data_IF_608540115416
#
_entry.id   IF_608540115416
#
_cell.length_a   1.000
_cell.length_b   1.000
_cell.length_c   1.000
_cell.angle_alpha   90.00
_cell.angle_beta   90.00
_cell.angle_gamma   90.00
#
_symmetry.space_group_name_H-M   'P 1'
#
loop_
_entity.id
_entity.type
_entity.pdbx_description
1 polymer ?
#
# COMPACT_ATOMS: atom_id res chain seq x y z
N UNK A 1 -7.06 0.23 -21.05
CA UNK A 1 -7.22 -0.56 -20.08
C UNK A 1 -6.22 -1.64 -19.75
N UNK A 2 -6.30 -1.54 -18.14
CA UNK A 2 -5.10 -2.88 -17.68
C UNK A 2 -5.54 -4.01 -17.94
N UNK A 3 -5.26 -5.32 -18.02
CA UNK A 3 -5.63 -6.27 -18.26
C UNK A 3 -6.28 -7.01 -16.79
N UNK A 4 -5.40 -6.37 -15.91
CA UNK A 4 -5.58 -6.59 -14.27
C UNK A 4 -7.20 -6.05 -13.66
N UNK A 5 -7.55 -4.98 -14.53
CA UNK A 5 -8.96 -4.00 -14.59
C UNK A 5 -10.10 -4.75 -14.88
N UNK A 6 -9.67 -5.24 -16.17
CA UNK A 6 -10.67 -6.31 -17.25
C UNK A 6 -11.11 -7.77 -16.18
N UNK A 7 -10.17 -8.41 -15.58
CA UNK A 7 -10.15 -9.43 -14.71
C UNK A 7 -10.49 -9.50 -13.52
N UNK A 8 -10.69 -8.22 -12.38
CA UNK A 8 -11.05 -7.58 -11.73
C UNK A 8 -12.77 -7.47 -12.02
N UNK A 9 -13.26 -6.63 -12.97
CA UNK A 9 -14.82 -6.48 -13.50
C UNK A 9 -15.31 -7.37 -13.89
N UNK A 10 -14.37 -8.73 -14.45
CA UNK A 10 -15.30 -9.87 -14.98
C UNK A 10 -15.57 -10.72 -13.68
N UNK A 11 -14.60 -11.09 -12.74
CA UNK A 11 -15.07 -11.43 -11.79
C UNK A 11 -16.08 -10.68 -10.74
N UNK A 12 -15.83 -9.45 -10.48
CA UNK A 12 -17.13 -9.27 -9.67
C UNK A 12 -18.81 -9.12 -10.45
N UNK A 13 -18.22 -9.05 -11.38
CA UNK A 13 -19.57 -9.13 -12.45
C UNK A 13 -20.47 -10.55 -12.47
N UNK A 14 -19.50 -11.53 -12.57
CA UNK A 14 -19.76 -13.11 -12.20
C UNK A 14 -20.30 -12.84 -11.10
N UNK A 15 -19.98 -12.47 -9.84
CA UNK A 15 -20.04 -13.26 -8.48
C UNK A 15 -21.37 -12.07 -8.27
N UNK A 16 -21.95 -10.76 -8.69
CA UNK A 16 -22.98 -10.52 -8.59
C UNK A 16 -24.61 -11.35 -8.95
N UNK A 17 -24.13 -11.84 -10.24
CA UNK A 17 -24.81 -13.07 -10.46
C UNK A 17 -24.44 -14.44 -10.19
N UNK A 18 -23.84 -14.56 -8.52
CA UNK A 18 -23.64 -15.91 -8.74
C UNK A 18 -22.94 -17.16 -9.26
N UNK A 19 -22.08 -16.07 -10.07
CA UNK A 19 -21.85 -17.26 -10.72
C UNK A 19 -20.39 -17.71 -10.67
N UNK A 20 -19.40 -16.77 -9.72
CA UNK A 20 -18.29 -16.74 -9.21
C UNK A 20 -18.25 -16.87 -7.39
N UNK A 21 -17.44 -17.48 -6.44
CA UNK A 21 -17.01 -17.17 -5.08
C UNK A 21 -15.66 -16.70 -4.90
N UNK A 22 -15.59 -16.22 -3.65
CA UNK A 22 -14.31 -16.11 -2.95
C UNK A 22 -13.75 -17.56 -2.54
N UNK A 23 -12.87 -18.03 -3.25
CA UNK A 23 -12.21 -19.12 -2.56
C UNK A 23 -12.06 -19.42 -0.82
N UNK A 24 -12.23 -20.39 -0.41
CA UNK A 24 -12.22 -20.33 1.44
C UNK A 24 -10.67 -19.80 1.68
N UNK A 25 -9.27 -19.88 1.02
CA UNK A 25 -8.33 -20.16 1.20
C UNK A 25 -8.16 -18.54 1.07
N UNK A 26 -8.50 -17.90 0.08
CA UNK A 26 -8.39 -16.42 -0.01
C UNK A 26 -9.39 -15.40 1.10
N UNK A 27 -10.29 -16.64 1.75
CA UNK A 27 -10.59 -15.64 3.02
C UNK A 27 -10.12 -15.62 4.12
N UNK A 28 -9.57 -16.91 4.41
CA UNK A 28 -8.85 -17.19 5.33
C UNK A 28 -7.40 -16.20 5.59
N UNK A 29 -6.77 -16.37 4.19
CA UNK A 29 -5.34 -15.22 3.87
C UNK A 29 -5.87 -14.27 4.24
N UNK A 30 -7.08 -13.19 3.65
CA UNK A 30 -7.92 -12.20 4.40
C UNK A 30 -7.82 -11.77 5.87
N UNK A 31 -8.71 -12.72 6.34
CA UNK A 31 -8.82 -12.30 7.75
C UNK A 31 -7.44 -12.51 8.55
N UNK A 32 -6.15 -13.28 7.80
CA UNK A 32 -4.97 -12.77 8.69
C UNK A 32 -4.27 -12.11 8.64
N UNK A 33 -4.52 -11.86 7.39
CA UNK A 33 -3.57 -9.95 6.71
C UNK A 33 -4.70 -8.92 7.68
N UNK A 34 -5.88 -9.11 7.66
CA UNK A 34 -6.46 -7.94 8.55
C UNK A 34 -6.19 -8.35 9.91
N UNK A 35 -5.75 -9.47 10.80
CA UNK A 35 -5.25 -9.39 11.70
C UNK A 35 -4.19 -8.75 12.29
N UNK A 36 -3.03 -9.05 11.30
CA UNK A 36 -1.54 -8.24 10.79
C UNK A 36 -1.74 -6.79 10.87
N UNK A 37 -2.69 -6.20 10.16
CA UNK A 37 -2.91 -5.35 10.44
C UNK A 37 -3.58 -4.21 11.50
N UNK A 38 -4.11 -5.40 11.85
CA UNK A 38 -4.59 -4.48 13.78
C UNK A 38 -2.88 -4.40 14.18
N UNK A 39 -2.73 -6.05 14.43
CA UNK A 39 -1.37 -5.40 15.49
C UNK A 39 -0.21 -4.69 15.14
N UNK A 40 -0.03 -4.67 13.89
CA UNK A 40 1.00 -3.34 13.19
C UNK A 40 0.40 -1.62 13.95
N UNK A 41 -0.89 -1.24 13.67
CA UNK A 41 -1.52 -0.53 14.24
C UNK A 41 -1.44 -0.21 15.45
N UNK A 42 -1.55 -1.32 16.23
CA UNK A 42 -1.96 -1.01 17.74
C UNK A 42 -1.13 -1.78 18.12
N UNK A 43 -0.03 -2.62 18.52
CA UNK A 43 1.12 -3.14 19.10
C UNK A 43 2.58 -2.64 18.35
N UNK A 44 2.45 -1.33 19.04
CA UNK A 44 3.74 -0.51 18.44
C UNK A 44 5.11 -0.93 19.82
N UNK A 45 5.66 -1.84 19.01
CA UNK A 45 7.36 -1.60 19.63
C UNK A 45 7.92 -0.47 18.89
N UNK A 46 8.67 -0.41 19.53
CA UNK A 46 10.14 0.76 19.58
C UNK A 46 10.94 -0.09 18.17
N UNK A 47 10.67 0.89 17.12
CA UNK A 47 11.40 0.48 16.16
C UNK A 47 12.47 1.12 16.02
N UNK A 48 14.16 -0.04 15.72
CA UNK A 48 14.98 0.71 15.34
C UNK A 48 15.01 1.30 14.06
N UNK A 49 15.84 2.90 14.19
CA UNK A 49 16.03 3.33 12.69
C UNK A 49 16.79 2.71 11.55
N UNK A 50 15.91 3.30 10.76
CA UNK A 50 16.23 2.17 9.22
C UNK A 50 16.19 3.25 8.28
N UNK A 51 17.31 3.73 7.44
CA UNK A 51 16.51 4.07 5.91
C UNK A 51 15.60 3.39 5.13
N UNK A 52 14.56 4.05 4.68
CA UNK A 52 13.17 3.66 4.15
C UNK A 52 13.03 3.98 2.77
N UNK A 53 12.82 3.35 1.37
CA UNK A 53 12.45 4.13 0.66
C UNK A 53 11.19 4.91 0.28
N UNK A 54 9.87 4.19 1.61
CA UNK A 54 9.12 5.46 1.54
C UNK A 54 9.75 6.77 2.39
N UNK A 55 10.34 6.83 2.78
CA UNK A 55 11.62 7.71 3.19
C UNK A 55 12.44 8.86 2.68
N UNK A 56 12.05 8.23 1.49
CA UNK A 56 13.27 8.77 0.27
C UNK A 56 12.63 10.31 -0.17
N UNK A 57 13.12 11.28 0.08
CA UNK A 57 12.50 12.88 -0.10
C UNK A 57 11.94 13.74 1.11
N UNK A 58 12.11 12.69 1.92
CA UNK A 58 11.11 13.50 3.50
C UNK A 58 12.61 14.62 4.10
N UNK A 59 12.23 15.90 4.25
CA UNK A 59 13.19 16.78 5.05
C UNK A 59 14.13 16.19 5.70
N UNK A 60 15.38 16.35 5.72
CA UNK A 60 16.51 16.14 6.60
C UNK A 60 16.36 16.18 8.22
N UNK A 61 15.60 17.22 8.45
CA UNK A 61 15.39 17.53 10.01
C UNK A 61 14.12 16.00 10.47
N UNK A 62 13.50 15.86 9.47
CA UNK A 62 12.26 15.02 10.40
C UNK A 62 13.12 13.29 9.93
N UNK A 63 14.11 13.33 9.07
CA UNK A 63 14.62 12.11 8.95
C UNK A 63 16.02 11.71 10.48
N UNK A 64 16.41 13.14 10.54
CA UNK A 64 17.01 13.47 11.94
C UNK A 64 16.36 12.99 13.61
N UNK A 65 15.49 13.61 13.48
CA UNK A 65 14.15 13.45 14.71
C UNK A 65 13.66 12.08 14.75
N UNK A 66 13.52 11.22 13.18
CA UNK A 66 13.28 9.71 13.52
C UNK A 66 14.85 9.03 13.76
N UNK A 67 15.39 9.39 13.42
CA UNK A 67 17.03 9.09 14.01
C UNK A 67 17.29 9.16 15.19
N UNK A 68 16.83 9.76 15.72
CA UNK A 68 16.95 10.69 17.45
C UNK A 68 16.17 9.92 18.34
N UNK A 69 15.26 8.81 17.88
CA UNK A 69 14.08 8.63 18.38
C UNK A 69 13.13 9.74 18.74
N UNK A 70 12.56 10.82 18.10
CA UNK A 70 11.68 11.55 18.55
C UNK A 70 10.72 11.30 18.27
N UNK A 71 9.79 10.83 19.31
CA UNK A 71 8.42 9.75 18.82
C UNK A 71 7.94 10.35 17.86
N UNK A 72 7.31 10.27 16.78
CA UNK A 72 6.18 11.24 16.51
C UNK A 72 5.00 10.59 16.85
N UNK A 73 4.09 11.83 17.77
CA UNK A 73 2.62 11.21 17.78
C UNK A 73 2.04 11.43 16.65
N UNK A 74 1.17 10.10 16.28
CA UNK A 74 0.25 10.48 15.21
C UNK A 74 -1.33 10.51 15.96
N UNK A 75 -1.84 11.20 15.31
CA UNK A 75 -3.22 11.68 15.66
C UNK A 75 -4.01 9.78 15.72
N UNK A 76 -5.23 9.81 16.44
CA UNK A 76 -6.03 8.56 16.33
C UNK A 76 -6.57 8.87 14.58
N UNK A 77 -7.14 9.54 14.07
CA UNK A 77 -6.82 9.77 12.89
C UNK A 77 -6.31 9.36 12.07
N UNK A 78 -4.94 9.35 12.08
CA UNK A 78 -3.81 8.93 10.84
C UNK A 78 -3.82 7.56 11.32
N UNK A 79 -3.69 7.39 12.38
CA UNK A 79 -3.80 5.24 12.78
C UNK A 79 -5.02 4.63 11.97
N UNK A 80 -6.13 5.47 11.86
CA UNK A 80 -7.02 4.95 11.59
C UNK A 80 -6.92 5.02 9.82
N UNK A 81 -6.82 6.08 9.22
CA UNK A 81 -6.43 5.95 7.86
C UNK A 81 -5.31 4.87 7.82
N UNK A 82 -3.99 4.86 8.76
CA UNK A 82 -3.15 3.48 7.79
C UNK A 82 -4.24 1.87 8.03
N UNK A 83 -4.56 1.86 9.13
CA UNK A 83 -5.46 0.89 9.36
C UNK A 83 -6.84 0.19 8.28
N UNK A 84 -7.18 1.68 7.23
CA UNK A 84 -7.86 1.57 6.32
C UNK A 84 -7.36 1.18 5.05
N UNK A 85 -6.01 1.75 5.10
CA UNK A 85 -5.30 1.23 4.06
C UNK A 85 -4.66 -0.11 3.88
N UNK A 86 -4.17 -0.64 5.14
CA UNK A 86 -4.14 -2.20 5.15
C UNK A 86 -4.92 -2.60 4.90
N UNK A 87 -6.41 -2.48 5.22
CA UNK A 87 -7.30 -3.44 4.89
C UNK A 87 -8.08 -3.35 3.52
N UNK A 88 -7.75 -2.02 3.24
CA UNK A 88 -8.43 -2.31 1.26
C UNK A 88 -6.97 -2.80 1.06
N UNK A 89 -6.40 -2.46 1.37
CA UNK A 89 -4.90 -3.45 0.35
C UNK A 89 -4.77 -5.16 0.44
N UNK A 90 -5.13 -5.75 1.23
CA UNK A 90 -5.37 -7.16 1.82
C UNK A 90 -7.08 -7.39 0.60
N UNK A 91 -7.93 -6.16 0.69
CA UNK A 91 -8.86 -6.89 0.18
C UNK A 91 -8.40 -7.13 -1.55
N UNK A 92 -8.00 -5.85 -1.98
CA UNK A 92 -7.70 -5.54 -3.33
C UNK A 92 -6.80 -7.42 -4.00
N UNK A 93 -6.09 -7.64 -2.54
CA UNK A 93 -4.94 -8.50 -2.99
C UNK A 93 -6.02 -9.78 -3.28
N UNK A 94 -6.92 -9.88 -2.52
CA UNK A 94 -7.65 -11.21 -2.23
C UNK A 94 -8.64 -11.19 -3.63
N UNK A 95 -9.18 -10.16 -3.77
CA UNK A 95 -10.14 -9.93 -5.44
C UNK A 95 -9.41 -10.46 -6.60
N UNK A 96 -8.11 -9.66 -6.96
CA UNK A 96 -7.17 -9.94 -7.63
C UNK A 96 -6.91 -11.05 -7.68
N UNK A 97 -6.41 -12.09 -6.28
CA UNK A 97 -5.90 -13.52 -6.60
C UNK A 97 -7.57 -14.56 -7.13
N UNK A 98 -8.35 -14.32 -6.65
CA UNK A 98 -9.65 -14.57 -6.91
C UNK A 98 -10.23 -14.40 -8.73
N UNK A 99 -9.70 -13.02 -9.20
CA UNK A 99 -10.44 -13.25 -10.27
C UNK A 99 -9.05 -13.76 -11.65
N UNK A 100 -7.98 -14.28 -10.88
CA UNK A 100 -7.08 -14.81 -11.48
C UNK A 100 -5.90 -13.88 -12.34
N UNK A 101 -5.87 -12.66 -11.77
CA UNK A 101 -4.39 -12.14 -11.55
C UNK A 101 -3.21 -13.33 -11.33
N UNK A 102 -2.08 -12.95 -11.81
CA UNK A 102 -1.14 -13.62 -11.82
C UNK A 102 -0.32 -13.05 -10.69
N UNK A 103 -0.47 -12.96 -9.16
CA UNK A 103 0.28 -12.49 -7.96
C UNK A 103 1.16 -13.60 -7.92
N UNK A 104 2.56 -12.58 -8.33
CA UNK A 104 3.60 -13.53 -7.87
C UNK A 104 4.34 -12.92 -6.14
N UNK A 105 3.99 -12.08 -5.89
CA UNK A 105 4.61 -11.66 -4.66
C UNK A 105 3.48 -10.59 -3.73
N UNK A 106 3.55 -10.44 -2.41
CA UNK A 106 3.28 -9.96 -1.85
C UNK A 106 3.27 -9.41 -1.10
N UNK A 107 3.56 -7.98 -0.17
CA UNK A 107 4.49 -7.47 1.08
C UNK A 107 6.24 -7.92 0.72
N UNK A 108 7.03 -7.63 -0.23
CA UNK A 108 7.89 -8.61 -0.30
C UNK A 108 9.00 -7.36 0.19
N UNK A 109 9.60 -7.63 1.11
CA UNK A 109 10.74 -7.07 1.55
C UNK A 109 11.77 -6.82 0.23
N UNK A 110 12.52 -5.67 0.30
CA UNK A 110 13.58 -5.39 -0.79
C UNK A 110 14.74 -4.44 -0.12
N UNK A 111 15.58 -4.00 -0.70
CA UNK A 111 16.67 -3.29 0.22
C UNK A 111 17.50 -2.98 -1.46
N UNK A 112 18.00 -2.33 -1.20
CA UNK A 112 19.07 -1.44 -2.18
C UNK A 112 19.99 -0.60 -1.54
N UNK A 113 21.64 -0.82 -1.97
CA UNK A 113 22.67 -0.19 -1.37
C UNK A 113 23.17 0.88 -2.48
N UNK A 114 23.05 2.45 -1.31
CA UNK A 114 23.43 3.28 -1.89
C UNK A 114 24.77 4.18 -1.18
N UNK A 115 26.35 4.06 -1.98
CA UNK A 115 26.92 4.47 -1.51
C UNK A 115 27.53 3.63 -0.05
N UNK A 116 27.51 1.86 0.30
CA UNK A 116 27.54 1.66 1.59
C UNK A 116 26.41 1.84 2.57
N UNK A 117 25.49 2.02 2.02
CA UNK A 117 24.06 2.47 2.69
C UNK A 117 23.08 1.48 2.63
N UNK A 118 22.68 1.27 3.62
CA UNK A 118 21.24 0.11 3.09
C UNK A 118 19.98 0.73 3.13
N UNK A 119 19.08 0.93 2.13
CA UNK A 119 17.65 1.77 2.39
C UNK A 119 16.75 0.78 2.09
N UNK A 120 16.05 0.10 2.85
CA UNK A 120 14.74 -0.55 2.72
C UNK A 120 13.21 -0.29 2.32
N UNK A 121 12.49 -1.37 2.03
CA UNK A 121 11.40 -1.13 1.78
C UNK A 121 10.85 -2.72 1.90
N UNK A 122 9.04 -2.10 1.28
CA UNK A 122 8.64 -3.37 1.55
C UNK A 122 7.58 -2.72 -0.16
N UNK A 123 7.77 -4.34 -1.13
CA UNK A 123 6.96 -3.91 -2.50
C UNK A 123 5.67 -4.45 -2.26
N UNK A 124 4.33 -3.67 -2.19
CA UNK A 124 2.41 -3.82 -2.20
C UNK A 124 2.73 -5.59 -2.57
N UNK A 125 3.19 -5.58 -3.96
CA UNK A 125 2.43 -6.34 -5.14
C UNK A 125 3.11 -6.44 -6.12
N UNK A 126 3.90 -7.59 -6.75
CA UNK A 126 4.48 -8.21 -8.33
C UNK A 126 3.01 -8.90 -8.97
N UNK A 127 2.93 -8.55 -9.80
CA UNK A 127 1.81 -9.12 -10.67
C UNK A 127 2.89 -8.86 -12.32
N UNK A 128 3.32 -10.36 -12.83
CA UNK A 128 3.49 -10.17 -14.47
C UNK A 128 5.02 -9.90 -14.02
N UNK A 129 5.67 -9.70 -13.06
CA UNK A 129 7.49 -9.44 -13.04
C UNK A 129 6.94 -8.15 -13.19
N UNK A 130 6.30 -7.27 -12.84
CA UNK A 130 5.58 -5.64 -12.51
C UNK A 130 5.74 -5.09 -11.31
N UNK A 131 6.44 -4.42 -10.44
CA UNK A 131 6.05 -3.60 -9.30
C UNK A 131 4.90 -2.88 -9.51
N UNK A 132 3.47 -3.22 -8.57
CA UNK A 132 2.46 -2.42 -7.97
C UNK A 132 2.80 -1.84 -6.79
N UNK A 133 2.27 -0.36 -6.61
CA UNK A 133 1.87 0.16 -5.31
C UNK A 133 0.48 0.50 -5.30
N UNK A 134 -0.59 -0.22 -4.10
CA UNK A 134 -1.90 0.10 -3.81
C UNK A 134 -1.92 1.27 -3.12
N UNK A 135 -2.37 2.27 -3.46
CA UNK A 135 -3.28 3.53 -2.90
C UNK A 135 -4.63 3.87 -2.43
N UNK A 136 -5.08 3.46 -1.19
CA UNK A 136 -6.55 3.98 -1.03
C UNK A 136 -6.35 6.05 -1.45
N UNK A 137 -7.38 6.16 -2.16
CA UNK A 137 -7.48 8.15 -2.35
C UNK A 137 -8.79 8.27 -1.63
N UNK A 138 -9.56 8.96 -1.26
CA UNK A 138 -11.18 9.52 -1.42
C UNK A 138 -11.39 9.62 -2.60
N UNK A 139 -12.48 10.50 -3.29
CA UNK A 139 -12.50 10.72 -4.32
C UNK A 139 -12.44 12.10 -4.79
N UNK A 140 -12.26 13.17 -3.27
CA UNK A 140 -12.08 14.31 -3.97
C UNK A 140 -10.12 14.10 -3.95
N UNK A 141 -9.57 13.37 -2.76
CA UNK A 141 -7.81 13.46 -3.21
C UNK A 141 -7.81 13.17 -4.87
N UNK A 142 -8.24 11.69 -5.32
CA UNK A 142 -7.88 11.04 -6.64
C UNK A 142 -8.25 12.37 -7.57
N UNK A 143 -9.50 13.00 -7.44
CA UNK A 143 -10.01 14.04 -8.50
C UNK A 143 -8.46 14.83 -8.47
N UNK A 144 -8.42 15.68 -7.22
CA UNK A 144 -7.82 16.74 -7.27
C UNK A 144 -5.84 16.53 -7.64
N UNK A 145 -5.42 15.20 -7.25
CA UNK A 145 -4.10 14.64 -7.76
C UNK A 145 -4.03 14.15 -8.96
N UNK A 146 -4.82 12.96 -9.41
CA UNK A 146 -5.12 12.43 -10.38
C UNK A 146 -5.91 12.85 -11.51
N UNK A 147 -6.97 13.29 -11.08
CA UNK A 147 -8.27 14.25 -12.42
C UNK A 147 -8.19 14.70 -13.45
N UNK A 148 -8.91 15.52 -13.77
CA UNK A 148 -8.97 16.56 -15.18
C UNK A 148 -8.62 17.79 -14.25
N UNK A 149 -7.88 18.17 -13.24
CA UNK A 149 -7.76 19.51 -12.24
C UNK A 149 -6.42 19.09 -11.34
N UNK A 150 -6.12 18.00 -11.65
CA UNK A 150 -4.95 17.43 -11.01
C UNK A 150 -3.72 17.10 -12.51
N UNK A 151 -3.06 15.88 -11.60
CA UNK A 151 -2.38 15.58 -13.05
C UNK A 151 -0.66 15.54 -12.63
N UNK A 152 0.34 15.04 -13.08
CA UNK A 152 1.57 14.76 -12.72
C UNK A 152 2.31 15.94 -12.08
N UNK A 153 2.14 16.89 -13.26
CA UNK A 153 3.22 18.60 -12.64
C UNK A 153 1.98 19.04 -11.33
N UNK A 154 0.76 19.09 -11.20
CA UNK A 154 0.42 19.71 -9.87
C UNK A 154 0.74 18.67 -8.70
N UNK A 155 0.68 16.84 -8.79
CA UNK A 155 1.42 16.55 -7.65
C UNK A 155 2.84 16.81 -7.59
N UNK A 156 3.77 16.82 -8.28
CA UNK A 156 4.90 17.64 -8.24
C UNK A 156 4.61 18.35 -7.43
N UNK A 157 4.08 19.69 -7.75
CA UNK A 157 4.54 21.41 -7.52
C UNK A 157 3.98 21.24 -5.97
N UNK A 158 3.00 20.84 -5.56
CA UNK A 158 1.95 20.28 -4.33
C UNK A 158 2.80 19.99 -3.22
N UNK A 159 3.24 18.19 -3.71
CA UNK A 159 4.10 17.46 -3.00
C UNK A 159 5.10 17.19 -3.76
N UNK A 160 6.51 18.05 -3.63
CA UNK A 160 7.57 17.89 -4.56
C UNK A 160 8.33 16.31 -3.95
N UNK A 161 8.42 16.17 -2.73
CA UNK A 161 8.76 15.00 -2.27
C UNK A 161 7.62 13.98 -1.88
N UNK A 162 6.50 12.94 -1.90
CA UNK A 162 5.59 12.92 -1.74
C UNK A 162 5.28 11.41 -3.07
#
# INVERSE_FOLDING_TARGET
>A
MSDIQVFIQDFLSRATKGEAEMPPSLIDEFKEACGQALEKQFSREPREFRLRLSGIGKPLCQQQCEQLGIEQSFSYNAIMRFLLGDLVEAALIAVMKASGVNVEAEQKPTAITLDDTEVTGTLDVIIDKKVFDIKSASPYAFQNKFGEFGGYQKVKDDDPFG
#
